data_IF_912336673861
#
_entry.id   IF_912336673861
#
_cell.length_a   1.000
_cell.length_b   1.000
_cell.length_c   1.000
_cell.angle_alpha   90.00
_cell.angle_beta   90.00
_cell.angle_gamma   90.00
#
_symmetry.space_group_name_H-M   'P 1'
#
loop_
_entity.id
_entity.type
_entity.pdbx_description
1 polymer ?
#
# COMPACT_ATOMS: atom_id res chain seq x y z
N UNK A 1 -2.82 -7.10 -3.75
CA UNK A 1 -1.77 -7.54 -2.15
C UNK A 1 -1.08 -8.32 -2.69
N UNK A 2 0.19 -7.84 -2.48
CA UNK A 2 1.78 -8.86 -2.58
C UNK A 2 1.89 -9.15 -0.78
N UNK A 3 2.21 -11.29 -0.74
CA UNK A 3 2.78 -11.05 0.61
C UNK A 3 3.59 -12.30 0.70
N UNK A 4 4.67 -12.44 1.72
CA UNK A 4 5.64 -13.30 1.45
C UNK A 4 6.06 -13.53 3.00
N UNK A 5 5.83 -14.56 3.74
CA UNK A 5 5.85 -15.40 4.76
C UNK A 5 7.33 -16.06 5.48
N UNK A 6 7.85 -15.62 6.17
CA UNK A 6 8.84 -16.51 6.03
C UNK A 6 10.02 -16.54 5.53
N UNK A 7 10.49 -14.93 4.98
CA UNK A 7 11.97 -14.41 4.47
C UNK A 7 13.32 -15.00 4.90
N UNK A 8 13.20 -14.62 6.34
CA UNK A 8 14.45 -14.64 6.68
C UNK A 8 14.23 -15.07 8.19
N UNK A 9 14.76 -15.41 8.97
CA UNK A 9 14.95 -15.52 10.74
C UNK A 9 14.38 -14.30 11.46
N UNK A 10 14.88 -13.01 10.89
CA UNK A 10 14.69 -11.32 11.04
C UNK A 10 13.37 -10.67 10.81
N UNK A 11 13.34 -11.39 8.99
CA UNK A 11 12.10 -10.58 8.49
C UNK A 11 11.02 -12.05 8.36
N UNK A 12 9.98 -12.19 9.06
CA UNK A 12 8.97 -13.06 9.15
C UNK A 12 8.09 -12.92 7.99
N UNK A 13 7.59 -11.25 7.80
CA UNK A 13 6.79 -11.38 6.62
C UNK A 13 7.53 -9.79 6.27
N UNK A 14 6.83 -9.71 4.60
CA UNK A 14 6.39 -8.31 3.80
C UNK A 14 5.37 -8.50 3.21
N UNK A 15 4.41 -7.33 3.26
CA UNK A 15 3.31 -7.21 2.63
C UNK A 15 3.27 -6.21 1.58
N UNK A 16 3.00 -6.14 0.93
CA UNK A 16 2.74 -4.76 -0.18
C UNK A 16 1.57 -4.66 -0.92
N UNK A 17 1.08 -3.56 -0.10
CA UNK A 17 -0.10 -3.01 -0.47
C UNK A 17 0.26 -1.86 -2.08
N UNK A 18 -0.94 -1.87 -3.04
CA UNK A 18 -0.59 -0.63 -3.56
C UNK A 18 -1.95 -0.10 -4.03
N UNK A 19 -2.53 1.18 -4.22
CA UNK A 19 -3.28 2.17 -4.13
C UNK A 19 -3.10 3.26 -5.88
N UNK A 20 -4.38 3.98 -5.92
CA UNK A 20 -4.13 4.89 -6.81
C UNK A 20 -4.56 4.35 -8.24
N UNK A 21 -5.08 5.36 -8.67
CA UNK A 21 -5.60 5.10 -10.51
C UNK A 21 -5.12 5.81 -11.00
N UNK A 22 -4.77 6.74 -10.93
CA UNK A 22 -3.43 7.72 -11.89
C UNK A 22 -2.11 7.30 -11.84
N UNK A 23 -1.86 7.16 -10.68
CA UNK A 23 -0.38 6.54 -10.22
C UNK A 23 -0.24 5.70 -8.80
N UNK A 24 0.37 4.50 -9.22
CA UNK A 24 0.17 3.68 -8.38
C UNK A 24 1.36 4.02 -6.71
N UNK A 25 0.58 4.21 -5.89
CA UNK A 25 1.19 4.41 -5.04
C UNK A 25 1.64 3.15 -3.92
N UNK A 26 2.51 3.07 -2.98
CA UNK A 26 3.04 1.61 -2.80
C UNK A 26 3.37 1.81 -1.15
N UNK A 27 2.61 1.07 -0.38
CA UNK A 27 2.82 0.13 1.13
C UNK A 27 3.55 -0.66 1.26
N UNK A 28 4.96 -0.80 1.96
CA UNK A 28 5.40 -2.15 2.57
C UNK A 28 5.72 -2.43 3.72
N UNK A 29 5.38 -3.11 4.14
CA UNK A 29 4.92 -3.76 5.87
C UNK A 29 6.37 -4.77 5.81
N UNK A 30 7.34 -4.84 6.87
CA UNK A 30 7.91 -5.53 7.08
C UNK A 30 7.69 -6.19 8.64
N UNK A 31 7.18 -7.21 8.74
CA UNK A 31 6.67 -8.09 10.39
C UNK A 31 5.41 -7.09 10.50
N UNK A 32 5.33 -6.57 10.47
CA UNK A 32 3.50 -5.84 10.49
C UNK A 32 4.15 -4.17 10.77
N UNK A 33 5.18 -3.59 10.69
CA UNK A 33 5.80 -2.17 10.65
C UNK A 33 6.06 -2.07 9.33
N UNK A 34 5.22 -0.49 8.87
CA UNK A 34 5.29 0.35 7.89
C UNK A 34 6.54 0.28 7.78
N UNK A 35 7.55 -0.08 6.57
CA UNK A 35 8.87 0.68 6.47
C UNK A 35 8.98 1.91 4.95
N UNK A 36 7.84 1.71 4.14
CA UNK A 36 7.78 2.49 3.32
C UNK A 36 6.17 2.78 2.92
N UNK A 37 5.81 3.90 3.00
CA UNK A 37 4.63 4.24 2.61
C UNK A 37 4.26 5.85 1.27
N UNK A 38 4.45 5.53 0.26
CA UNK A 38 4.01 6.47 -0.29
C UNK A 38 3.00 7.33 0.26
N UNK A 39 2.73 8.67 0.33
CA UNK A 39 1.72 9.62 0.44
C UNK A 39 0.84 9.52 -0.80
N UNK A 40 -1.05 8.87 -0.24
CA UNK A 40 -1.46 9.12 -1.21
C UNK A 40 -1.58 10.77 -1.12
N UNK A 41 -2.13 11.40 -2.41
CA UNK A 41 -2.11 12.67 -2.83
C UNK A 41 -3.56 12.89 -2.91
N UNK A 42 -4.13 14.12 -2.32
CA UNK A 42 -5.01 14.53 -1.82
C UNK A 42 -6.03 13.92 -3.24
N UNK A 43 -5.66 14.54 -4.47
CA UNK A 43 -6.46 14.01 -5.44
C UNK A 43 -7.05 12.61 -5.79
N UNK A 44 -6.04 11.74 -5.27
CA UNK A 44 -6.90 10.53 -4.72
C UNK A 44 -7.66 10.26 -3.77
N UNK A 45 -8.10 10.67 -2.88
CA UNK A 45 -8.91 10.77 -1.79
C UNK A 45 -10.20 11.43 -2.60
N UNK A 46 -10.00 12.82 -3.78
CA UNK A 46 -11.01 13.29 -3.98
C UNK A 46 -12.34 12.66 -5.04
N UNK A 47 -10.97 11.67 -5.85
CA UNK A 47 -11.37 10.56 -6.93
C UNK A 47 -12.05 9.43 -6.67
N UNK A 48 -11.98 9.00 -5.39
CA UNK A 48 -12.50 8.19 -4.56
C UNK A 48 -14.21 8.56 -4.08
N UNK A 49 -14.05 9.85 -3.95
CA UNK A 49 -15.39 10.68 -3.48
C UNK A 49 -16.29 10.56 -4.78
N UNK A 50 -16.13 11.67 -6.07
CA UNK A 50 -16.22 11.77 -7.13
C UNK A 50 -16.64 10.49 -7.93
N UNK A 51 -16.12 9.31 -7.83
CA UNK A 51 -16.34 8.26 -8.85
C UNK A 51 -17.42 7.02 -7.67
N UNK A 52 -17.37 7.42 -6.81
CA UNK A 52 -18.39 6.60 -5.49
C UNK A 52 -19.86 6.97 -5.60
N UNK A 53 -19.80 7.81 -6.52
CA UNK A 53 -21.28 8.57 -7.16
C UNK A 53 -22.30 8.32 -8.00
N UNK A 54 -21.70 7.27 -8.50
CA UNK A 54 -22.32 6.79 -10.16
C UNK A 54 -22.87 5.26 -9.90
#
# INVERSE_FOLDING_TARGET
>A
MLSKSEVSDDIKSIEVFSAGFFSVKLSIMVNGVVVLQDKLSLLDRFAKSFFSKK
#
